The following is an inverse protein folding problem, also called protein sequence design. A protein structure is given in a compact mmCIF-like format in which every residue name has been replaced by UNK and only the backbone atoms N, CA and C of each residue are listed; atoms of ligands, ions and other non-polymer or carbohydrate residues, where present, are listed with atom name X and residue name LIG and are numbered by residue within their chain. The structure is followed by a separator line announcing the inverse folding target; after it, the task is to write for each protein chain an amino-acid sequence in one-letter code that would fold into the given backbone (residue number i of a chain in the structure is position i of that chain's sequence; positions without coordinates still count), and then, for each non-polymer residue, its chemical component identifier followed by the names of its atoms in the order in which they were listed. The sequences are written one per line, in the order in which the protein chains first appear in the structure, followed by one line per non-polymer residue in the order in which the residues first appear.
data_IF_087579966552
#
_entry.id   IF_087579966552
#
_cell.length_a   1.000
_cell.length_b   1.000
_cell.length_c   1.000
_cell.angle_alpha   90.00
_cell.angle_beta   90.00
_cell.angle_gamma   90.00
#
_symmetry.space_group_name_H-M   'P 1'
#
loop_
_entity.id
_entity.type
_entity.pdbx_description
1 polymer ?
#
# COMPACT_ATOMS: atom_id res chain seq x y z
N UNK A 1 -57.76 -46.45 42.43
CA UNK A 1 -56.40 -46.87 42.95
C UNK A 1 -55.41 -46.66 42.31
N UNK A 2 -54.45 -45.66 43.36
CA UNK A 2 -53.30 -45.41 43.13
C UNK A 2 -52.65 -44.89 42.42
N UNK A 3 -51.75 -43.29 42.85
CA UNK A 3 -50.81 -42.97 42.00
C UNK A 3 -50.24 -41.77 42.73
N UNK A 4 -50.00 -41.48 44.27
CA UNK A 4 -49.64 -39.87 44.69
C UNK A 4 -48.73 -40.51 45.56
N UNK A 5 -47.69 -40.99 45.92
CA UNK A 5 -46.37 -40.29 46.43
C UNK A 5 -45.04 -40.64 45.72
N UNK A 6 -43.89 -39.72 45.35
CA UNK A 6 -42.95 -39.80 45.32
C UNK A 6 -42.36 -38.10 44.27
N UNK A 7 -42.78 -37.55 45.53
CA UNK A 7 -41.36 -36.16 45.03
C UNK A 7 -41.26 -35.16 46.09
N UNK A 8 -40.41 -35.74 47.40
CA UNK A 8 -40.15 -34.81 48.29
C UNK A 8 -38.13 -35.54 48.61
N UNK A 9 -38.16 -35.52 48.22
CA UNK A 9 -36.32 -36.18 48.68
C UNK A 9 -34.85 -35.58 47.30
N UNK A 10 -35.35 -34.73 46.47
CA UNK A 10 -34.72 -34.32 45.72
C UNK A 10 -34.06 -33.07 45.93
N UNK A 11 -34.88 -32.13 46.33
CA UNK A 11 -34.38 -30.94 46.38
C UNK A 11 -33.34 -30.60 47.91
N UNK A 12 -32.87 -31.09 48.39
CA UNK A 12 -31.98 -30.69 49.81
C UNK A 12 -30.41 -31.02 49.71
N UNK A 13 -30.33 -31.58 48.07
CA UNK A 13 -28.34 -31.51 47.61
C UNK A 13 -27.92 -30.19 47.28
N UNK A 14 -28.66 -29.61 46.73
CA UNK A 14 -27.95 -28.76 45.49
C UNK A 14 -27.52 -26.88 46.05
N UNK A 15 -27.95 -27.33 47.50
CA UNK A 15 -27.63 -25.59 48.38
C UNK A 15 -25.90 -25.47 49.18
N UNK A 16 -25.12 -26.25 48.77
CA UNK A 16 -24.03 -26.24 49.20
C UNK A 16 -23.17 -26.20 48.73
N UNK A 17 -23.45 -26.19 46.90
CA UNK A 17 -22.35 -26.09 45.51
C UNK A 17 -22.20 -24.64 45.08
N UNK A 18 -23.36 -24.35 45.19
CA UNK A 18 -23.28 -22.78 44.43
C UNK A 18 -22.87 -21.56 45.41
N UNK A 19 -22.62 -21.77 46.92
CA UNK A 19 -22.18 -21.01 47.88
C UNK A 19 -20.37 -21.18 47.63
N UNK A 20 -19.95 -21.93 47.69
CA UNK A 20 -18.32 -22.33 47.27
C UNK A 20 -18.00 -21.60 45.79
N UNK A 21 -18.48 -21.54 44.59
CA UNK A 21 -18.20 -20.62 43.62
C UNK A 21 -18.24 -19.13 43.75
N UNK A 22 -19.25 -18.66 44.63
CA UNK A 22 -18.95 -16.89 44.47
C UNK A 22 -18.19 -16.81 45.48
N UNK A 23 -17.18 -17.32 45.84
CA UNK A 23 -15.82 -16.97 47.00
C UNK A 23 -15.04 -16.76 46.53
N UNK A 24 -14.58 -17.27 44.94
CA UNK A 24 -13.57 -17.78 44.20
C UNK A 24 -13.30 -16.59 43.20
N UNK A 25 -14.48 -15.21 43.09
CA UNK A 25 -14.49 -14.54 41.64
C UNK A 25 -14.00 -13.01 42.12
N UNK A 26 -13.48 -13.17 43.68
CA UNK A 26 -13.13 -11.77 44.00
C UNK A 26 -11.37 -11.73 44.45
N UNK A 27 -10.22 -10.70 43.57
CA UNK A 27 -9.29 -10.77 43.42
C UNK A 27 -8.25 -11.25 41.84
N UNK A 28 -8.95 -10.37 40.80
CA UNK A 28 -7.95 -9.66 39.84
C UNK A 28 -8.61 -8.61 39.49
N UNK A 29 -8.63 -7.95 40.05
CA UNK A 29 -8.22 -5.85 39.92
C UNK A 29 -6.73 -6.12 39.20
N UNK A 30 -7.02 -6.36 37.82
CA UNK A 30 -5.66 -6.35 36.71
C UNK A 30 -6.17 -4.51 36.41
N UNK A 31 -5.64 -3.63 37.45
CA UNK A 31 -5.11 -2.72 37.10
C UNK A 31 -4.00 -2.15 35.80
N UNK A 32 -5.38 -2.22 34.66
CA UNK A 32 -4.97 -1.50 33.08
C UNK A 32 -4.01 -0.31 34.05
N UNK A 33 -2.97 0.19 34.10
CA UNK A 33 -2.41 1.30 33.79
C UNK A 33 -2.30 2.14 32.72
N UNK A 34 -3.51 2.68 32.05
CA UNK A 34 -3.86 3.64 31.32
C UNK A 34 -2.46 4.80 31.59
N UNK A 35 -1.54 4.60 31.02
CA UNK A 35 -1.04 5.94 31.20
C UNK A 35 -1.65 7.02 30.94
N UNK A 36 -1.62 8.30 31.92
CA UNK A 36 -2.80 9.55 31.77
C UNK A 36 -2.10 9.77 30.54
N UNK A 37 -2.61 10.21 29.81
CA UNK A 37 -2.06 10.71 28.45
C UNK A 37 -2.51 12.59 28.58
N UNK A 38 -1.81 12.89 29.34
CA UNK A 38 -1.11 13.87 30.03
C UNK A 38 -0.71 14.86 28.57
N UNK A 39 -2.45 15.36 28.04
CA UNK A 39 -2.68 16.82 27.54
C UNK A 39 -1.72 16.82 26.22
N UNK A 40 -0.80 15.79 25.17
CA UNK A 40 -0.33 16.20 24.37
C UNK A 40 -1.18 16.38 22.84
N UNK A 41 -2.17 15.74 23.11
CA UNK A 41 -3.40 16.18 21.53
C UNK A 41 -3.83 17.66 21.81
N UNK A 42 -4.26 18.35 22.89
CA UNK A 42 -4.53 19.46 23.31
C UNK A 42 -3.90 20.30 22.71
N UNK A 43 -2.61 20.24 23.46
CA UNK A 43 -1.70 21.13 23.28
C UNK A 43 -1.16 21.40 21.77
N UNK A 44 -0.91 20.88 21.05
CA UNK A 44 -0.34 20.21 19.55
C UNK A 44 -1.43 20.79 18.42
N UNK A 45 -3.15 20.55 19.26
CA UNK A 45 -4.24 21.50 18.34
C UNK A 45 -4.47 22.35 18.74
N UNK A 46 -4.03 22.88 19.84
CA UNK A 46 -3.73 24.51 19.98
C UNK A 46 -2.99 25.28 19.06
N UNK A 47 -1.37 24.63 18.88
CA UNK A 47 -0.53 24.87 18.80
C UNK A 47 -0.73 25.32 16.73
N UNK A 48 -1.71 24.04 16.69
CA UNK A 48 -1.94 23.97 15.02
C UNK A 48 -3.11 25.30 14.89
N UNK A 49 -4.09 25.39 15.29
CA UNK A 49 -5.02 26.53 15.42
C UNK A 49 -4.08 27.67 15.23
N UNK A 50 -3.17 28.02 16.29
CA UNK A 50 -2.34 29.05 16.29
C UNK A 50 -1.74 29.70 15.33
N UNK A 51 -1.29 28.45 14.54
CA UNK A 51 -0.13 28.56 13.08
C UNK A 51 -1.31 28.85 12.15
N UNK A 52 -2.60 27.98 12.10
CA UNK A 52 -3.58 28.76 10.96
C UNK A 52 -4.01 30.32 11.28
N UNK A 53 -4.55 30.65 12.20
CA UNK A 53 -4.24 32.10 12.17
C UNK A 53 -3.54 33.14 12.28
N UNK A 54 -2.22 32.82 11.86
CA UNK A 54 -0.89 33.03 11.64
C UNK A 54 -0.90 33.26 9.88
N UNK A 55 -1.60 31.72 9.54
CA UNK A 55 -1.55 31.80 7.79
C UNK A 55 -0.63 30.57 7.85
N UNK A 56 0.02 30.06 8.51
CA UNK A 56 1.74 29.25 8.30
C UNK A 56 0.44 27.53 8.34
N UNK A 57 0.00 27.20 7.54
CA UNK A 57 -0.69 26.12 7.39
C UNK A 57 0.82 25.02 7.19
N UNK A 58 1.35 25.02 6.75
CA UNK A 58 2.29 24.14 7.13
C UNK A 58 3.47 23.42 7.89
N UNK A 59 3.33 24.25 9.27
CA UNK A 59 3.33 24.44 10.36
C UNK A 59 1.99 23.67 11.29
N UNK A 60 0.96 23.98 10.58
CA UNK A 60 -0.55 23.66 11.15
C UNK A 60 -0.68 22.46 10.87
N UNK A 61 0.03 21.51 9.53
CA UNK A 61 -0.12 20.46 9.22
C UNK A 61 1.04 19.49 9.88
N UNK A 62 2.00 20.18 10.23
CA UNK A 62 2.90 19.51 10.80
C UNK A 62 2.38 19.25 12.25
N UNK A 63 1.61 20.23 13.29
CA UNK A 63 1.22 19.43 14.62
C UNK A 63 0.18 18.79 13.74
N UNK A 64 -0.81 18.66 13.29
CA UNK A 64 -1.86 17.90 13.11
C UNK A 64 -1.35 16.58 12.97
N UNK A 65 -0.45 16.13 12.25
CA UNK A 65 0.12 14.89 11.42
C UNK A 65 0.86 14.19 12.82
N UNK A 66 1.37 15.24 13.65
CA UNK A 66 1.95 14.56 15.15
C UNK A 66 0.90 13.90 16.07
N UNK A 67 0.05 14.67 16.01
CA UNK A 67 -1.37 13.81 16.80
C UNK A 67 -1.70 12.50 16.05
N UNK A 68 -1.50 12.43 14.82
CA UNK A 68 -2.32 11.46 14.22
C UNK A 68 -1.26 9.96 14.29
N UNK A 69 0.21 10.39 14.04
CA UNK A 69 1.06 9.96 13.85
C UNK A 69 1.43 9.05 15.41
N UNK A 70 1.41 9.84 16.88
CA UNK A 70 1.36 9.88 18.13
C UNK A 70 0.35 8.72 18.48
N UNK A 71 -0.40 8.63 17.60
CA UNK A 71 -1.94 7.86 17.82
C UNK A 71 -2.55 8.91 18.86
N UNK A 72 -2.49 10.04 19.30
CA UNK A 72 -3.27 11.07 20.32
C UNK A 72 -4.74 10.87 20.04
N UNK A 73 -5.10 11.19 21.10
CA UNK A 73 -6.60 11.25 21.14
C UNK A 73 -7.22 12.36 20.10
N UNK A 74 -7.69 12.20 19.67
CA UNK A 74 -8.93 13.21 18.06
C UNK A 74 -9.77 14.09 19.06
N UNK A 75 -9.78 15.70 18.76
CA UNK A 75 -10.90 16.26 19.20
C UNK A 75 -11.83 15.60 18.23
N UNK A 76 -12.79 16.13 18.03
CA UNK A 76 -14.44 15.93 17.42
C UNK A 76 -14.11 16.58 16.00
N UNK A 77 -13.35 17.94 16.77
CA UNK A 77 -13.24 19.05 15.54
C UNK A 77 -11.77 19.24 14.67
N UNK A 78 -10.96 18.31 15.40
CA UNK A 78 -9.76 18.41 14.76
C UNK A 78 -9.54 17.96 12.86
N UNK A 79 -10.45 16.86 12.81
CA UNK A 79 -10.72 16.68 11.63
C UNK A 79 -11.30 18.06 10.53
N UNK A 80 -12.00 18.86 11.36
CA UNK A 80 -12.74 20.02 10.04
C UNK A 80 -11.64 20.87 10.01
N UNK A 81 -10.90 21.58 10.65
CA UNK A 81 -9.37 22.17 10.64
C UNK A 81 -8.70 21.31 10.06
N UNK A 82 -8.11 20.70 10.15
CA UNK A 82 -7.09 19.64 9.60
C UNK A 82 -7.48 19.57 8.19
N UNK A 83 -8.75 19.37 7.85
CA UNK A 83 -9.54 19.99 6.35
C UNK A 83 -9.18 21.03 5.66
N UNK A 84 -9.80 21.84 6.33
CA UNK A 84 -9.18 23.55 6.19
C UNK A 84 -7.41 23.62 5.86
N UNK A 85 -6.89 22.77 6.49
CA UNK A 85 -5.40 22.90 6.48
C UNK A 85 -4.72 22.52 4.89
N UNK A 86 -5.60 21.02 5.08
CA UNK A 86 -4.92 20.64 3.78
C UNK A 86 -5.44 21.32 2.56
N UNK A 87 -6.98 21.74 2.90
CA UNK A 87 -7.24 22.65 1.44
C UNK A 87 -6.36 23.85 0.63
N UNK A 88 -5.85 24.75 2.06
CA UNK A 88 -4.55 25.75 1.91
C UNK A 88 -3.68 25.10 1.64
N UNK A 89 -3.19 23.60 1.65
CA UNK A 89 -1.99 23.45 0.76
C UNK A 89 -2.38 22.41 -0.23
N UNK A 90 -3.42 22.96 -0.75
CA UNK A 90 -3.70 22.37 -2.34
C UNK A 90 -4.20 20.47 -2.10
N UNK A 91 -3.94 20.27 -1.17
CA UNK A 91 -3.96 18.94 -0.77
C UNK A 91 -5.60 18.05 -0.40
N UNK A 92 -6.46 18.34 -1.83
CA UNK A 92 -7.67 18.23 -1.50
C UNK A 92 -8.24 17.28 -1.52
N UNK A 93 -7.38 16.01 -2.30
CA UNK A 93 -8.54 14.94 -1.69
C UNK A 93 -8.40 14.54 -0.14
N UNK A 94 -6.97 14.71 0.20
CA UNK A 94 -6.95 14.32 1.89
C UNK A 94 -7.88 15.27 2.73
N UNK A 95 -8.36 16.40 2.04
CA UNK A 95 -8.73 17.27 2.87
C UNK A 95 -10.26 17.05 2.41
N UNK A 96 -11.09 16.47 1.70
CA UNK A 96 -12.09 15.56 1.48
C UNK A 96 -12.70 14.70 2.22
N UNK A 97 -11.28 14.02 2.52
CA UNK A 97 -11.64 12.65 3.08
C UNK A 97 -11.30 12.88 4.89
N UNK A 98 -10.76 14.22 5.18
CA UNK A 98 -10.98 14.60 6.65
C UNK A 98 -12.47 14.96 7.26
N UNK A 99 -12.68 16.04 6.01
CA UNK A 99 -14.17 16.92 5.77
C UNK A 99 -15.23 16.21 6.04
N UNK A 100 -15.05 14.68 4.93
CA UNK A 100 -15.83 13.80 4.96
C UNK A 100 -16.28 13.36 6.62
N UNK A 101 -15.39 13.12 6.95
CA UNK A 101 -15.21 12.28 8.64
C UNK A 101 -15.67 13.28 9.70
N UNK A 102 -14.95 14.06 9.59
CA UNK A 102 -15.68 15.46 10.58
C UNK A 102 -17.47 15.37 10.36
N UNK A 103 -17.92 15.39 9.29
CA UNK A 103 -19.66 15.34 9.14
C UNK A 103 -19.97 13.99 9.58
N UNK A 104 -19.39 12.98 9.35
CA UNK A 104 -20.17 11.58 9.57
C UNK A 104 -20.08 11.55 11.13
N UNK A 105 -18.84 12.17 12.14
CA UNK A 105 -18.92 11.82 13.52
C UNK A 105 -19.81 12.83 14.10
N UNK A 106 -19.80 13.91 13.60
CA UNK A 106 -20.49 15.11 13.88
C UNK A 106 -21.89 15.46 13.83
N UNK A 107 -22.18 15.06 12.54
CA UNK A 107 -23.64 14.98 11.85
C UNK A 107 -23.85 16.44 11.78
N UNK A 108 -25.41 16.75 11.57
CA UNK A 108 -25.98 18.00 11.38
C UNK A 108 -25.96 19.26 12.27
N UNK A 109 -25.50 18.42 13.28
CA UNK A 109 -25.46 19.91 14.84
C UNK A 109 -23.74 19.53 14.83
N UNK A 110 -23.16 19.47 14.05
CA UNK A 110 -21.32 19.96 14.10
C UNK A 110 -21.53 21.55 14.29
N UNK A 111 -20.86 22.06 14.95
CA UNK A 111 -20.67 23.39 15.32
C UNK A 111 -20.08 23.85 14.29
N UNK A 112 -19.37 23.37 13.46
CA UNK A 112 -19.26 23.83 12.32
C UNK A 112 -19.32 23.41 11.15
N UNK A 113 -20.72 22.99 10.77
CA UNK A 113 -21.52 22.42 9.68
C UNK A 113 -21.32 22.84 8.49
N UNK A 114 -22.01 24.31 8.38
CA UNK A 114 -22.26 25.23 7.51
C UNK A 114 -20.85 25.39 6.99
N UNK A 115 -20.28 25.92 7.94
CA UNK A 115 -18.51 26.01 7.09
C UNK A 115 -17.73 24.66 7.11
N UNK A 116 -18.33 23.83 6.84
CA UNK A 116 -18.00 22.21 6.32
C UNK A 116 -18.78 22.46 4.81
N UNK A 117 -19.76 22.63 4.76
CA UNK A 117 -20.64 22.65 3.69
C UNK A 117 -20.03 23.35 2.85
N UNK A 118 -19.48 24.50 3.15
CA UNK A 118 -19.19 25.59 2.31
C UNK A 118 -17.59 24.77 1.55
N UNK A 119 -16.83 24.19 2.50
CA UNK A 119 -15.75 23.65 2.04
C UNK A 119 -15.77 22.69 1.62
N UNK A 120 -16.69 21.16 1.41
CA UNK A 120 -17.07 20.91 0.40
C UNK A 120 -17.51 21.42 -1.23
N UNK A 121 -18.62 22.60 -1.06
CA UNK A 121 -18.20 23.02 -2.33
C UNK A 121 -16.95 23.57 -3.26
N UNK A 122 -16.24 24.23 -2.10
CA UNK A 122 -15.20 24.70 -2.91
C UNK A 122 -13.71 23.43 -3.53
N UNK A 123 -14.03 22.76 -2.49
CA UNK A 123 -12.95 21.06 -2.89
C UNK A 123 -13.64 20.80 -4.38
N UNK A 124 -14.94 21.18 -4.80
CA UNK A 124 -15.58 20.42 -5.87
C UNK A 124 -14.83 20.58 -7.23
N UNK A 125 -14.31 21.90 -7.50
CA UNK A 125 -13.79 22.15 -8.45
C UNK A 125 -12.70 21.81 -8.95
N UNK A 126 -11.52 21.69 -7.98
CA UNK A 126 -10.29 21.27 -7.75
C UNK A 126 -10.18 19.89 -7.71
N UNK A 127 -11.49 18.95 -7.18
CA UNK A 127 -11.32 17.43 -7.32
C UNK A 127 -11.47 16.61 -8.47
N UNK A 128 -12.45 17.63 -9.53
CA UNK A 128 -12.81 17.29 -10.69
C UNK A 128 -11.66 17.92 -11.57
N UNK A 129 -10.85 18.85 -11.66
CA UNK A 129 -9.81 18.79 -12.15
C UNK A 129 -8.82 17.82 -12.00
N UNK A 130 -8.35 17.37 -10.90
CA UNK A 130 -7.69 16.33 -10.48
C UNK A 130 -8.00 15.19 -11.29
N UNK A 131 -9.44 14.87 -10.95
CA UNK A 131 -9.93 13.86 -11.84
C UNK A 131 -9.75 13.88 -13.65
N UNK A 132 -9.87 14.76 -13.94
CA UNK A 132 -9.91 15.48 -15.44
C UNK A 132 -7.97 15.09 -15.91
N UNK A 133 -7.08 15.59 -14.93
CA UNK A 133 -5.86 15.80 -15.58
C UNK A 133 -5.14 14.24 -15.64
N UNK A 134 -4.34 14.10 -16.75
CA UNK A 134 -3.80 12.44 -17.23
C UNK A 134 -2.54 12.90 -16.71
N UNK A 135 -2.02 13.66 -15.86
CA UNK A 135 -0.60 13.52 -15.00
C UNK A 135 -0.82 13.35 -13.55
N UNK A 136 -2.10 13.69 -12.94
CA UNK A 136 -2.10 13.33 -11.53
C UNK A 136 -2.91 12.07 -11.44
N UNK A 137 -2.54 11.72 -10.09
CA UNK A 137 -3.13 10.15 -9.71
C UNK A 137 -4.69 10.44 -8.67
N UNK A 138 -5.18 9.80 -8.22
CA UNK A 138 -6.36 10.25 -7.89
C UNK A 138 -6.56 11.23 -6.79
N UNK A 139 -5.24 11.19 -6.19
CA UNK A 139 -4.94 12.08 -5.05
C UNK A 139 -5.00 13.69 -5.16
N UNK A 140 -4.37 14.02 -6.33
CA UNK A 140 -4.07 15.09 -6.79
C UNK A 140 -2.02 15.28 -6.60
N UNK A 141 -1.17 14.00 -6.70
CA UNK A 141 0.38 14.18 -6.85
C UNK A 141 0.40 14.00 -7.97
N UNK A 142 1.78 14.32 -8.60
CA UNK A 142 1.79 14.45 -9.92
C UNK A 142 2.51 12.71 -10.65
N UNK A 143 2.06 12.18 -11.25
CA UNK A 143 2.62 11.24 -12.11
C UNK A 143 3.88 11.17 -12.88
N UNK A 144 5.59 10.43 -12.29
CA UNK A 144 5.97 10.67 -13.51
C UNK A 144 6.69 9.52 -14.42
N UNK A 145 6.63 9.37 -15.60
CA UNK A 145 7.57 8.20 -16.04
C UNK A 145 8.57 6.87 -14.82
N UNK A 146 8.51 6.13 -15.25
CA UNK A 146 9.22 5.06 -14.44
C UNK A 146 10.43 5.50 -14.83
N UNK A 147 11.57 5.96 -13.52
CA UNK A 147 12.85 6.27 -14.36
C UNK A 147 13.78 5.08 -14.74
N UNK A 148 13.29 3.79 -14.43
CA UNK A 148 13.95 2.74 -14.66
C UNK A 148 13.46 1.82 -16.22
N UNK A 149 12.66 1.63 -16.17
CA UNK A 149 11.78 1.82 -17.92
C UNK A 149 11.17 2.33 -18.82
N UNK A 150 11.80 3.77 -18.23
CA UNK A 150 11.58 5.03 -18.67
C UNK A 150 9.92 5.14 -19.53
N UNK A 151 8.75 4.51 -19.00
CA UNK A 151 7.58 4.14 -19.17
C UNK A 151 7.26 3.20 -19.89
N UNK A 152 7.99 1.88 -20.78
CA UNK A 152 8.13 0.94 -21.67
C UNK A 152 7.51 -0.37 -20.66
N UNK A 153 7.47 -0.26 -19.18
CA UNK A 153 6.72 -1.25 -18.39
C UNK A 153 7.55 -2.71 -17.98
N UNK A 154 8.31 -2.49 -19.66
CA UNK A 154 9.08 -3.98 -19.27
C UNK A 154 10.39 -3.40 -19.68
N UNK A 155 11.03 -4.22 -19.16
CA UNK A 155 12.69 -4.37 -19.38
C UNK A 155 13.29 -5.39 -19.88
N UNK A 156 13.96 -5.17 -20.77
CA UNK A 156 14.67 -5.87 -21.42
C UNK A 156 15.85 -6.56 -21.11
N UNK A 157 15.95 -8.32 -21.20
CA UNK A 157 17.41 -8.40 -20.79
C UNK A 157 18.10 -9.59 -21.06
N UNK A 158 19.06 -9.94 -20.46
CA UNK A 158 19.67 -11.37 -21.09
C UNK A 158 18.59 -12.71 -20.84
N UNK A 159 18.56 -13.14 -21.68
CA UNK A 159 17.87 -14.52 -21.00
C UNK A 159 18.29 -15.20 -19.73
N UNK A 160 18.35 -15.17 -18.84
CA UNK A 160 18.67 -15.95 -17.94
C UNK A 160 19.07 -17.43 -17.60
N UNK A 161 18.33 -18.10 -18.78
CA UNK A 161 18.82 -19.91 -18.98
C UNK A 161 19.73 -19.68 -19.94
N UNK A 162 19.63 -18.88 -21.11
CA UNK A 162 21.12 -19.16 -22.50
C UNK A 162 21.84 -18.41 -22.07
N UNK A 163 21.88 -17.19 -21.26
CA UNK A 163 23.11 -16.34 -21.31
C UNK A 163 23.51 -16.28 -22.04
N UNK A 164 22.48 -15.12 -23.14
CA UNK A 164 23.33 -15.09 -24.71
C UNK A 164 23.89 -16.21 -25.35
N UNK A 165 23.67 -17.36 -25.21
CA UNK A 165 23.81 -18.64 -26.30
C UNK A 165 23.18 -19.40 -27.08
N UNK A 166 21.40 -18.69 -26.76
CA UNK A 166 20.70 -19.07 -27.44
C UNK A 166 20.50 -20.86 -27.80
N UNK A 167 21.17 -21.36 -26.91
CA UNK A 167 21.28 -23.23 -26.96
C UNK A 167 21.24 -23.17 -25.04
N UNK A 168 20.45 -24.34 -24.46
CA UNK A 168 20.93 -24.49 -23.42
C UNK A 168 20.99 -26.19 -23.99
N UNK A 169 21.93 -27.15 -22.72
CA UNK A 169 22.18 -28.53 -22.96
C UNK A 169 20.99 -29.37 -22.71
N UNK A 170 20.74 -30.27 -23.11
CA UNK A 170 19.75 -31.75 -23.11
C UNK A 170 19.55 -31.53 -21.76
N UNK A 171 18.20 -31.94 -21.51
CA UNK A 171 18.47 -32.18 -19.77
C UNK A 171 18.72 -33.67 -19.72
N UNK A 172 18.02 -34.28 -20.26
CA UNK A 172 18.02 -36.12 -20.38
C UNK A 172 18.94 -36.27 -20.67
N UNK A 173 20.21 -36.27 -21.39
CA UNK A 173 22.00 -36.45 -21.86
C UNK A 173 23.06 -35.73 -21.46
N UNK A 174 22.49 -34.99 -20.31
CA UNK A 174 23.55 -34.10 -19.45
C UNK A 174 24.17 -33.10 -20.52
N UNK A 175 23.70 -32.37 -21.53
CA UNK A 175 24.79 -32.01 -22.50
C UNK A 175 26.06 -33.18 -23.65
N UNK A 176 25.48 -34.30 -23.40
CA UNK A 176 26.27 -35.47 -23.94
C UNK A 176 26.00 -36.20 -25.39
N UNK A 177 25.20 -36.05 -25.46
CA UNK A 177 24.03 -36.39 -27.18
C UNK A 177 24.00 -37.96 -26.59
N UNK A 178 24.51 -38.32 -25.74
CA UNK A 178 24.61 -40.06 -25.75
C UNK A 178 23.35 -40.12 -24.66
N UNK A 179 22.86 -41.15 -24.45
CA UNK A 179 22.67 -41.95 -22.92
C UNK A 179 22.92 -43.21 -23.01
N UNK A 180 23.99 -43.60 -21.58
CA UNK A 180 24.57 -44.71 -21.50
C UNK A 180 23.48 -45.25 -20.40
N UNK A 181 23.71 -46.96 -20.82
CA UNK A 181 22.35 -47.91 -20.24
C UNK A 181 23.63 -49.36 -19.93
N UNK A 182 23.23 -49.99 -18.81
CA UNK A 182 23.96 -51.01 -18.39
C UNK A 182 22.67 -52.47 -19.05
N UNK A 183 23.70 -53.34 -20.02
CA UNK A 183 22.45 -54.51 -20.24
C UNK A 183 22.22 -55.32 -19.21
N UNK A 184 22.02 -56.52 -19.55
CA UNK A 184 21.81 -57.91 -18.61
C UNK A 184 23.05 -58.55 -18.45
N UNK A 185 24.05 -57.93 -19.54
CA UNK A 185 25.79 -58.59 -18.96
C UNK A 185 26.70 -57.78 -18.37
N UNK A 186 25.93 -56.52 -17.26
CA UNK A 186 26.74 -55.25 -16.87
C UNK A 186 27.84 -54.69 -18.06
N UNK A 187 27.59 -54.71 -19.28
CA UNK A 187 28.34 -53.88 -20.48
C UNK A 187 27.63 -52.55 -20.61
N UNK A 188 28.29 -51.74 -20.85
CA UNK A 188 27.69 -49.94 -21.19
C UNK A 188 27.46 -49.70 -22.66
N UNK A 189 26.33 -49.27 -22.97
CA UNK A 189 25.62 -49.38 -24.01
C UNK A 189 25.33 -47.90 -24.61
N UNK A 190 26.05 -47.27 -25.14
CA UNK A 190 25.56 -45.55 -25.86
C UNK A 190 24.89 -46.11 -26.86
N UNK A 191 23.12 -44.86 -26.36
CA UNK A 191 22.39 -44.59 -27.06
C UNK A 191 21.68 -43.29 -27.67
N UNK A 192 21.90 -42.97 -28.66
CA UNK A 192 21.62 -41.48 -29.37
C UNK A 192 20.05 -41.08 -28.25
N UNK A 193 20.58 -39.97 -27.32
CA UNK A 193 19.42 -39.17 -27.13
C UNK A 193 18.94 -38.92 -27.89
N UNK A 194 17.49 -39.20 -28.08
CA UNK A 194 16.17 -39.23 -28.85
C UNK A 194 15.49 -37.77 -28.54
N UNK A 195 15.77 -37.25 -27.36
CA UNK A 195 15.40 -35.84 -27.40
C UNK A 195 16.11 -34.80 -28.29
N UNK A 196 17.06 -34.86 -27.79
CA UNK A 196 18.28 -33.93 -28.77
C UNK A 196 18.86 -34.74 -30.24
N UNK A 197 18.06 -36.08 -30.80
CA UNK A 197 19.07 -35.79 -32.39
C UNK A 197 20.32 -36.23 -32.01
N UNK A 198 21.14 -36.64 -30.66
CA UNK A 198 22.30 -36.40 -30.40
C UNK A 198 23.14 -35.46 -30.73
N UNK A 199 22.65 -34.22 -30.53
CA UNK A 199 23.48 -33.00 -30.32
C UNK A 199 23.87 -32.57 -28.91
N UNK A 200 23.70 -33.36 -27.84
CA UNK A 200 23.48 -32.82 -26.62
C UNK A 200 22.91 -31.61 -26.31
N UNK A 201 22.37 -30.41 -27.05
CA UNK A 201 21.32 -29.62 -27.07
C UNK A 201 20.59 -29.10 -27.92
N UNK A 202 19.64 -28.19 -27.09
CA UNK A 202 18.32 -27.71 -28.12
C UNK A 202 18.40 -25.99 -27.93
N UNK A 203 17.58 -25.63 -28.67
CA UNK A 203 17.20 -23.95 -29.01
C UNK A 203 16.90 -23.82 -27.10
N UNK A 204 16.98 -22.71 -26.72
CA UNK A 204 16.39 -22.21 -25.33
C UNK A 204 15.37 -21.78 -25.35
N UNK A 205 14.57 -22.76 -24.98
CA UNK A 205 12.82 -22.99 -24.62
C UNK A 205 12.19 -21.33 -23.96
N UNK A 206 13.09 -20.59 -23.39
CA UNK A 206 12.63 -19.42 -22.52
C UNK A 206 12.50 -17.84 -23.81
N UNK A 207 13.36 -17.83 -24.29
CA UNK A 207 13.61 -16.68 -25.64
C UNK A 207 13.91 -17.36 -26.86
N UNK A 208 13.43 -18.75 -27.06
CA UNK A 208 13.33 -19.40 -28.33
C UNK A 208 14.88 -19.08 -29.82
N UNK A 209 15.59 -19.01 -28.95
CA UNK A 209 16.94 -18.47 -29.47
C UNK A 209 16.94 -17.21 -29.61
N UNK A 210 16.06 -16.12 -29.29
CA UNK A 210 15.95 -14.65 -29.49
C UNK A 210 17.19 -14.00 -28.88
N UNK A 211 17.73 -14.98 -27.92
CA UNK A 211 18.93 -14.34 -27.06
C UNK A 211 18.16 -13.40 -25.44
N UNK A 212 17.01 -12.73 -25.29
CA UNK A 212 16.52 -11.79 -25.04
C UNK A 212 14.98 -12.00 -24.21
N UNK A 213 15.23 -11.64 -23.51
CA UNK A 213 13.74 -11.83 -22.45
C UNK A 213 13.32 -10.70 -21.98
N UNK A 214 12.34 -10.44 -21.53
CA UNK A 214 11.17 -9.18 -21.31
C UNK A 214 10.87 -9.56 -20.13
N UNK A 215 10.99 -8.74 -18.87
CA UNK A 215 10.25 -8.86 -17.69
C UNK A 215 9.80 -7.47 -17.13
N UNK A 216 8.48 -7.91 -16.34
CA UNK A 216 7.88 -6.43 -15.61
C UNK A 216 8.82 -5.74 -14.81
N UNK A 217 8.99 -4.49 -14.82
CA UNK A 217 9.98 -3.48 -14.50
C UNK A 217 9.10 -3.89 -12.90
N UNK A 218 10.32 -4.34 -12.48
CA UNK A 218 10.26 -4.56 -10.42
C UNK A 218 10.01 -2.80 -10.36
N UNK A 219 10.26 -2.34 -10.43
CA UNK A 219 10.06 -0.65 -9.83
C UNK A 219 8.88 0.20 -10.28
N UNK A 220 8.33 -0.14 -11.32
CA UNK A 220 6.68 0.01 -11.60
C UNK A 220 5.57 -0.70 -11.20
N UNK A 221 6.34 -2.22 -11.49
CA UNK A 221 5.46 -3.32 -11.51
C UNK A 221 4.33 -3.44 -12.48
N UNK A 222 5.52 -3.06 -13.99
CA UNK A 222 4.52 -3.32 -15.02
C UNK A 222 3.28 -2.02 -15.46
N UNK A 223 3.50 -0.87 -14.58
CA UNK A 223 2.35 0.41 -14.92
C UNK A 223 2.99 1.48 -15.38
N UNK A 224 4.27 1.54 -15.61
CA UNK A 224 5.31 2.42 -16.54
C UNK A 224 5.18 3.81 -15.53
N UNK A 225 4.76 3.98 -14.91
CA UNK A 225 5.12 5.69 -14.02
C UNK A 225 4.87 5.08 -12.23
N UNK A 226 5.40 5.99 -11.86
CA UNK A 226 5.59 6.11 -10.39
C UNK A 226 5.05 7.58 -9.64
N UNK A 227 4.32 7.69 -8.37
CA UNK A 227 4.21 8.24 -8.19
C UNK A 227 5.06 9.64 -7.59
N UNK A 228 4.93 10.92 -7.56
CA UNK A 228 5.82 11.86 -6.85
C UNK A 228 5.05 12.57 -5.28
N UNK A 229 6.03 12.88 -4.88
CA UNK A 229 5.69 13.63 -3.68
C UNK A 229 5.04 14.90 -4.19
N UNK A 230 5.54 15.59 -5.06
CA UNK A 230 4.87 16.86 -5.28
C UNK A 230 3.75 16.73 -6.28
N UNK A 231 2.78 17.87 -5.11
CA UNK A 231 1.48 17.88 -5.47
C UNK A 231 1.28 18.68 -7.32
N UNK A 232 0.29 18.08 -8.17
CA UNK A 232 0.02 18.49 -9.60
C UNK A 232 -0.24 19.66 -10.19
N UNK A 233 0.33 20.42 -11.08
CA UNK A 233 0.25 21.76 -11.43
C UNK A 233 -0.95 21.45 -13.00
N UNK A 234 -1.03 20.55 -12.90
CA UNK A 234 -2.24 20.03 -14.01
C UNK A 234 -1.33 20.68 -15.16
N UNK A 235 0.18 20.88 -15.48
CA UNK A 235 0.23 21.59 -16.36
C UNK A 235 1.45 19.96 -17.02
N UNK A 236 1.68 20.05 -18.64
CA UNK A 236 2.80 19.57 -19.19
C UNK A 236 4.34 19.80 -18.24
N UNK A 237 4.76 19.23 -17.86
CA UNK A 237 6.48 19.51 -17.46
C UNK A 237 7.26 18.97 -18.66
N UNK A 238 8.05 19.68 -19.42
CA UNK A 238 8.71 19.43 -20.26
C UNK A 238 9.59 17.96 -19.66
N UNK A 239 9.78 17.01 -20.45
CA UNK A 239 10.47 15.63 -20.34
C UNK A 239 11.97 16.15 -20.38
N UNK A 240 12.83 15.45 -19.18
CA UNK A 240 14.15 15.76 -18.77
C UNK A 240 14.87 15.41 -19.94
N UNK A 241 14.43 15.24 -20.96
CA UNK A 241 15.73 15.02 -22.32
C UNK A 241 15.35 16.55 -22.98
N UNK A 242 14.55 17.05 -23.21
CA UNK A 242 13.90 18.27 -23.86
C UNK A 242 14.38 19.35 -23.23
N UNK A 243 14.66 19.26 -21.87
CA UNK A 243 15.33 20.22 -21.09
C UNK A 243 16.78 20.28 -21.39
N UNK A 244 17.63 19.39 -21.39
CA UNK A 244 18.59 19.20 -21.68
C UNK A 244 18.97 19.88 -22.59
N UNK A 245 17.81 19.40 -24.06
CA UNK A 245 18.27 20.37 -25.14
C UNK A 245 17.70 21.81 -25.37
N UNK A 246 17.04 22.33 -24.50
CA UNK A 246 16.20 23.76 -24.61
C UNK A 246 17.61 24.25 -23.97
N UNK A 247 18.05 23.95 -22.83
CA UNK A 247 19.34 24.41 -22.17
C UNK A 247 20.38 24.75 -23.10
N UNK A 248 20.50 23.48 -24.29
CA UNK A 248 21.86 23.52 -25.02
C UNK A 248 21.43 24.84 -26.19
N UNK A 249 20.26 24.88 -26.61
CA UNK A 249 19.82 25.99 -27.46
C UNK A 249 19.95 27.11 -26.75
N UNK A 250 19.42 27.38 -25.80
CA UNK A 250 19.52 28.92 -24.88
C UNK A 250 21.13 28.93 -24.88
N UNK A 251 22.35 28.20 -24.93
CA UNK A 251 23.51 28.84 -24.45
C UNK A 251 24.48 28.40 -25.92
N UNK A 252 23.79 28.77 -27.37
CA UNK A 252 24.25 28.90 -28.29
C UNK A 252 24.05 30.24 -29.07
N UNK A 253 25.00 31.17 -29.08
CA UNK A 253 24.96 32.39 -29.22
C UNK A 253 24.36 32.24 -31.30
#
# INVERSE_FOLDING_TARGET
MTLARQNKYLLKFLTPFFLFLLLLSSGNEAFAQAKPNLGGSSRLFTYALEEMEKGDYERANTYFRQIIENNLPLSPEMPYYFAVTLFELEQYDNSMNFLNRYIQINGRNAEKYEEAKELEAKLKEPLDAIKACEFCNKQGYRVIACTTCEGEKELEQTCSLCKERGVVGCNRCFGKGLLTKRNVFNLIEYHECDQCDGLGKHTCPRCDGNLMEYSTCRTCEGVGSLISEEICDHKEKPRHMSLLFQRMQENHP
#
